data_IF_253523600403
#
_entry.id   IF_253523600403
#
_cell.length_a   1.000
_cell.length_b   1.000
_cell.length_c   1.000
_cell.angle_alpha   90.00
_cell.angle_beta   90.00
_cell.angle_gamma   90.00
#
_symmetry.space_group_name_H-M   'P 1'
#
loop_
_entity.id
_entity.type
_entity.pdbx_description
1 polymer ?
#
# COMPACT_ATOMS: atom_id res chain seq x y z
N UNK A 1 3.19 9.05 12.61
CA UNK A 1 2.01 9.70 11.40
C UNK A 1 2.21 9.11 10.30
N UNK A 2 0.85 8.77 9.94
CA UNK A 2 0.55 8.24 8.18
C UNK A 2 1.52 9.04 7.38
N UNK A 3 1.22 8.12 5.83
CA UNK A 3 2.37 8.21 5.08
C UNK A 3 1.33 7.67 3.88
N UNK A 4 1.56 8.30 2.87
CA UNK A 4 0.58 7.93 1.63
C UNK A 4 1.44 7.87 0.31
N UNK A 5 2.05 7.08 -0.64
CA UNK A 5 2.48 7.35 -1.72
C UNK A 5 2.30 6.42 -3.14
N UNK A 6 2.01 7.28 -4.20
CA UNK A 6 1.63 6.92 -5.16
C UNK A 6 2.29 5.48 -5.73
N UNK A 7 1.62 4.49 -5.68
CA UNK A 7 2.79 2.95 -5.54
C UNK A 7 2.14 3.00 -7.46
N UNK A 8 1.21 3.37 -7.83
CA UNK A 8 1.26 2.97 -9.57
C UNK A 8 0.27 2.18 -9.87
N UNK A 9 1.33 0.88 -9.60
CA UNK A 9 0.83 -0.27 -10.21
C UNK A 9 0.33 -1.23 -9.40
N UNK A 10 -0.78 -2.16 -9.45
CA UNK A 10 -1.69 -3.13 -8.46
C UNK A 10 -0.18 -4.05 -7.64
N UNK A 11 -0.25 -3.89 -6.10
CA UNK A 11 0.71 -4.52 -5.81
C UNK A 11 0.65 -6.31 -5.79
N UNK A 12 1.83 -6.87 -5.91
CA UNK A 12 2.09 -7.90 -6.39
C UNK A 12 1.92 -9.06 -5.04
N UNK A 13 1.59 -10.46 -4.72
CA UNK A 13 1.74 -11.26 -3.65
C UNK A 13 2.71 -11.28 -2.74
N UNK A 14 4.11 -10.46 -3.32
CA UNK A 14 5.25 -10.61 -3.02
C UNK A 14 5.52 -9.08 -1.88
N UNK A 15 5.04 -8.36 -2.59
CA UNK A 15 4.68 -7.19 -2.00
C UNK A 15 3.83 -7.04 -0.66
N UNK A 16 2.53 -7.77 -1.01
CA UNK A 16 1.38 -8.33 0.20
C UNK A 16 2.14 -8.95 1.15
N UNK A 17 3.09 -9.89 0.88
CA UNK A 17 3.75 -10.72 1.82
C UNK A 17 5.12 -10.17 2.76
N UNK A 18 5.38 -8.89 1.93
CA UNK A 18 6.30 -8.30 2.76
C UNK A 18 5.79 -7.65 3.49
N UNK A 19 4.86 -6.76 3.33
CA UNK A 19 4.15 -5.94 3.82
C UNK A 19 3.29 -6.62 5.62
N UNK A 20 2.95 -7.47 5.04
CA UNK A 20 1.94 -8.14 6.01
C UNK A 20 2.93 -8.80 7.22
N UNK A 21 4.19 -9.80 6.95
CA UNK A 21 5.47 -10.06 7.52
C UNK A 21 6.20 -8.83 8.42
N UNK A 22 6.75 -8.16 7.70
CA UNK A 22 6.88 -6.92 8.66
C UNK A 22 6.26 -5.80 9.15
N UNK A 23 5.15 -5.20 9.05
CA UNK A 23 4.28 -4.25 9.95
C UNK A 23 3.19 -5.02 10.58
N UNK A 24 2.17 -5.80 9.77
CA UNK A 24 1.45 -6.33 10.18
C UNK A 24 0.26 -7.24 9.81
N UNK A 25 -0.44 -8.36 9.72
CA UNK A 25 -1.19 -9.19 9.04
C UNK A 25 -2.09 -8.45 8.20
N UNK A 26 -2.44 -9.40 7.27
CA UNK A 26 -3.49 -9.06 6.34
C UNK A 26 -4.80 -9.28 7.26
N UNK A 27 -5.41 -7.73 7.00
CA UNK A 27 -7.13 -7.81 7.86
C UNK A 27 -7.87 -7.70 6.75
N UNK A 28 -7.83 -7.21 5.63
CA UNK A 28 -9.19 -7.46 4.46
C UNK A 28 -8.56 -7.14 2.87
N UNK A 29 -9.21 -7.94 2.27
CA UNK A 29 -8.78 -7.61 0.54
C UNK A 29 -10.13 -7.70 -0.62
N UNK A 30 -9.51 -6.53 -0.98
CA UNK A 30 -11.52 -6.13 -1.91
C UNK A 30 -10.52 -6.06 -3.23
N UNK A 31 -11.69 -5.65 -4.17
CA UNK A 31 -11.43 -5.29 -5.74
C UNK A 31 -10.33 -3.82 -5.67
N UNK A 32 -10.55 -3.00 -4.55
CA UNK A 32 -10.24 -1.89 -4.59
C UNK A 32 -9.28 -1.57 -3.64
N UNK A 33 -9.28 -2.41 -2.30
CA UNK A 33 -8.33 -1.84 -1.41
C UNK A 33 -7.91 -3.06 -0.96
N UNK A 34 -6.86 -3.20 -0.61
CA UNK A 34 -6.01 -4.06 0.53
C UNK A 34 -5.32 -3.67 1.78
N UNK A 35 -5.70 -4.23 3.06
CA UNK A 35 -4.65 -3.87 3.73
C UNK A 35 -5.05 -4.69 4.97
N UNK A 36 -3.93 -4.14 5.75
CA UNK A 36 -3.28 -4.56 7.02
C UNK A 36 -3.41 -3.83 8.29
N UNK A 37 -2.70 -4.39 9.50
CA UNK A 37 -2.56 -3.63 10.42
C UNK A 37 -1.68 -2.65 10.00
N UNK A 38 -0.97 -1.56 10.10
CA UNK A 38 -0.60 -0.49 10.21
C UNK A 38 -0.33 0.06 8.70
N UNK A 39 -0.68 -0.84 7.53
CA UNK A 39 -0.58 -0.01 5.90
C UNK A 39 -1.65 -0.48 4.96
N UNK A 40 -1.91 0.07 4.41
CA UNK A 40 -3.10 0.16 3.31
C UNK A 40 -2.74 0.10 1.63
N UNK A 41 -3.16 -0.41 1.19
CA UNK A 41 -3.19 -0.24 -0.60
C UNK A 41 -4.56 0.26 -1.23
N UNK A 42 -4.82 1.15 -1.69
CA UNK A 42 -6.32 1.82 -1.95
C UNK A 42 -6.26 2.01 -3.87
N UNK A 43 -7.10 1.75 -4.23
CA UNK A 43 -7.31 2.20 -5.56
C UNK A 43 -8.12 3.58 -6.02
N UNK A 44 -7.48 4.41 -6.67
CA UNK A 44 -8.20 5.80 -6.23
C UNK A 44 -7.74 6.57 -8.03
N UNK A 45 -8.53 7.60 -8.38
CA UNK A 45 -8.39 8.12 -9.50
C UNK A 45 -8.25 9.73 -8.56
N UNK A 46 -7.59 10.58 -8.96
CA UNK A 46 -7.21 11.95 -8.50
C UNK A 46 -8.90 12.94 -8.94
N UNK A 47 -9.04 12.80 -10.19
CA UNK A 47 -10.21 13.09 -10.48
C UNK A 47 -10.53 12.26 -11.60
N UNK A 48 -12.54 12.70 -12.51
CA UNK A 48 -13.06 11.89 -12.65
C UNK A 48 -12.81 11.28 -14.85
N UNK A 49 -11.48 12.75 -14.81
CA UNK A 49 -10.81 12.18 -16.24
C UNK A 49 -9.61 11.55 -16.50
N UNK A 50 -9.01 11.03 -14.71
CA UNK A 50 -7.92 10.95 -14.99
C UNK A 50 -7.86 9.37 -14.88
N UNK A 51 -6.61 8.87 -14.88
CA UNK A 51 -6.02 7.13 -14.97
C UNK A 51 -6.00 6.96 -13.42
N UNK A 52 -7.12 5.67 -12.98
CA UNK A 52 -6.92 5.50 -11.42
C UNK A 52 -5.25 4.53 -11.11
N UNK A 53 -4.83 4.97 -10.12
CA UNK A 53 -3.43 4.48 -9.82
C UNK A 53 -3.62 3.81 -8.17
N UNK A 54 -2.87 2.66 -7.82
CA UNK A 54 -2.83 1.86 -6.24
C UNK A 54 -1.73 2.91 -5.80
N UNK A 55 -2.62 3.15 -4.34
CA UNK A 55 -1.71 4.34 -3.27
C UNK A 55 -1.28 3.37 -2.19
N UNK A 56 -0.05 3.88 -1.58
CA UNK A 56 0.04 2.60 -0.46
C UNK A 56 0.03 4.10 0.87
N UNK A 57 -0.83 3.94 2.03
CA UNK A 57 -0.30 4.36 3.31
C UNK A 57 0.00 2.96 4.07
N UNK A 58 1.34 3.82 4.74
CA UNK A 58 1.25 3.40 6.26
C UNK A 58 1.19 3.63 7.41
N UNK A 59 0.94 3.93 8.54
CA UNK A 59 0.93 4.06 9.82
C UNK A 59 2.18 4.98 10.26
N UNK A 60 3.06 4.13 9.92
CA UNK A 60 5.10 5.16 10.30
C UNK A 60 5.89 4.85 8.61
N UNK A 61 6.53 6.37 8.63
CA UNK A 61 6.39 6.19 7.37
C UNK A 61 8.14 5.76 7.17
N UNK A 62 8.87 5.20 8.82
CA UNK A 62 9.69 3.85 8.68
C UNK A 62 9.88 3.15 7.71
N UNK A 63 8.69 2.26 7.45
CA UNK A 63 7.97 1.27 6.58
C UNK A 63 8.08 1.80 5.21
N UNK A 64 7.81 2.86 4.60
CA UNK A 64 8.42 3.24 3.43
C UNK A 64 10.21 3.52 3.17
N UNK A 65 10.61 3.93 3.99
CA UNK A 65 12.47 3.52 4.13
C UNK A 65 12.33 2.27 3.87
N UNK A 66 12.52 1.35 4.80
CA UNK A 66 12.76 -0.15 4.56
C UNK A 66 12.03 -0.68 3.65
N UNK A 67 11.25 0.06 3.05
CA UNK A 67 10.94 -1.15 1.58
C UNK A 67 11.38 -0.73 0.37
N UNK A 68 12.05 0.64 0.24
CA UNK A 68 12.70 1.58 -0.87
C UNK A 68 14.00 0.79 -0.61
N UNK A 69 14.70 0.46 0.43
CA UNK A 69 16.01 -0.39 0.53
C UNK A 69 15.68 -1.73 0.37
N UNK A 70 14.75 -2.64 0.27
CA UNK A 70 14.98 -3.61 0.17
C UNK A 70 14.13 -4.18 -1.43
N UNK A 71 13.96 -2.63 -2.01
CA UNK A 71 13.94 -3.00 -3.22
C UNK A 71 14.69 -3.00 -4.77
#
# INVERSE_FOLDING_TARGET
>A
MAKTIKFGKEPSESDLSWFAKHIGPRTHYTKFSIGGKGWRFTYEQDNPWSVKYWYLTVDDEKWLTYWTLMK
#
